data_IF_073513567595
#
_entry.id   IF_073513567595
#
_cell.length_a   1.000
_cell.length_b   1.000
_cell.length_c   1.000
_cell.angle_alpha   90.00
_cell.angle_beta   90.00
_cell.angle_gamma   90.00
#
_symmetry.space_group_name_H-M   'P 1'
#
loop_
_entity.id
_entity.type
_entity.pdbx_description
1 polymer ?
#
# COMPACT_ATOMS: atom_id res chain seq x y z
N UNK A 1 -13.40 -45.95 11.36
CA UNK A 1 -14.13 -44.44 10.65
C UNK A 1 -13.19 -44.00 11.84
N UNK A 2 -12.61 -43.31 12.14
CA UNK A 2 -12.10 -42.19 12.79
C UNK A 2 -13.01 -40.37 12.65
N UNK A 3 -14.14 -40.64 13.73
CA UNK A 3 -14.61 -39.45 13.89
C UNK A 3 -13.75 -38.20 13.66
N UNK A 4 -14.01 -37.07 12.86
CA UNK A 4 -13.20 -36.03 12.65
C UNK A 4 -14.00 -34.85 14.04
N UNK A 5 -13.12 -34.42 14.81
CA UNK A 5 -12.89 -33.83 15.69
C UNK A 5 -13.53 -32.66 15.15
N UNK A 6 -14.44 -32.46 15.91
CA UNK A 6 -15.08 -30.77 15.67
C UNK A 6 -14.09 -29.29 15.66
N UNK A 7 -13.35 -28.89 15.19
CA UNK A 7 -12.85 -28.06 15.17
C UNK A 7 -13.38 -27.04 16.15
N UNK A 8 -13.26 -26.68 17.39
CA UNK A 8 -13.55 -25.68 18.04
C UNK A 8 -13.65 -24.10 17.23
N UNK A 9 -15.27 -23.53 17.09
CA UNK A 9 -15.14 -22.15 16.96
C UNK A 9 -14.29 -21.17 17.85
N UNK A 10 -13.53 -20.70 16.97
CA UNK A 10 -12.48 -19.67 17.30
C UNK A 10 -13.48 -18.55 17.10
N UNK A 11 -14.14 -18.04 18.08
CA UNK A 11 -14.54 -17.18 18.56
C UNK A 11 -14.06 -15.81 18.37
N UNK A 12 -14.53 -14.81 17.61
CA UNK A 12 -13.19 -13.88 16.98
C UNK A 12 -13.40 -12.86 18.32
N UNK A 13 -12.14 -12.44 18.62
CA UNK A 13 -12.20 -11.51 20.27
C UNK A 13 -12.60 -10.00 20.01
N UNK A 14 -12.86 -9.68 18.76
CA UNK A 14 -12.97 -8.15 18.50
C UNK A 14 -14.08 -8.52 17.12
N UNK A 15 -15.01 -8.28 16.88
CA UNK A 15 -15.59 -8.62 15.55
C UNK A 15 -15.51 -7.08 15.06
N UNK A 16 -15.32 -6.22 15.81
CA UNK A 16 -15.22 -4.87 14.75
C UNK A 16 -13.96 -4.90 14.33
N UNK A 17 -12.86 -5.48 14.83
CA UNK A 17 -11.72 -4.76 13.82
C UNK A 17 -11.82 -6.02 12.86
N UNK A 18 -12.16 -7.49 13.12
CA UNK A 18 -12.30 -8.12 12.38
C UNK A 18 -12.83 -8.11 11.05
N UNK A 19 -13.83 -7.11 11.28
CA UNK A 19 -15.09 -7.23 10.59
C UNK A 19 -14.83 -5.21 9.65
N UNK A 20 -13.43 -4.79 10.38
CA UNK A 20 -13.26 -3.50 9.43
C UNK A 20 -11.86 -3.94 8.57
N UNK A 21 -11.21 -4.79 8.79
CA UNK A 21 -10.25 -5.42 7.47
C UNK A 21 -10.72 -5.54 6.56
N UNK A 22 -11.83 -6.04 6.20
CA UNK A 22 -12.51 -6.50 4.87
C UNK A 22 -13.12 -5.54 4.53
N UNK A 23 -13.14 -4.18 4.74
CA UNK A 23 -13.49 -3.15 4.60
C UNK A 23 -12.48 -1.43 4.35
N UNK A 24 -11.27 -2.23 4.36
CA UNK A 24 -10.11 -1.18 3.82
C UNK A 24 -9.64 -0.24 5.10
N UNK A 25 -9.08 1.11 4.93
CA UNK A 25 -8.62 1.70 5.75
C UNK A 25 -9.66 2.18 6.47
N UNK A 26 -10.31 2.76 5.38
CA UNK A 26 -11.35 3.73 6.37
C UNK A 26 -12.03 3.15 7.86
N UNK A 27 -12.83 2.32 7.39
CA UNK A 27 -13.27 1.18 8.70
C UNK A 27 -12.62 0.73 9.90
N UNK A 28 -10.83 0.27 9.29
CA UNK A 28 -10.49 -0.18 10.36
C UNK A 28 -9.81 1.12 11.13
N UNK A 29 -9.24 2.17 10.41
CA UNK A 29 -9.13 3.69 11.65
C UNK A 29 -10.26 4.15 12.59
N UNK A 30 -11.41 4.03 12.05
CA UNK A 30 -12.72 4.24 12.87
C UNK A 30 -12.83 3.02 13.63
N UNK A 31 -12.27 1.94 13.17
CA UNK A 31 -12.11 0.95 14.66
C UNK A 31 -11.25 0.29 16.08
N UNK A 32 -10.67 0.90 15.50
CA UNK A 32 -8.96 1.05 15.95
C UNK A 32 -9.14 2.28 16.83
N UNK A 33 -9.28 3.18 16.36
CA UNK A 33 -10.00 4.66 17.45
C UNK A 33 -11.10 4.06 18.64
N UNK A 34 -11.87 3.26 18.27
CA UNK A 34 -13.26 3.30 18.82
C UNK A 34 -12.43 1.89 19.82
N UNK A 35 -11.52 1.25 19.91
CA UNK A 35 -10.87 0.19 20.34
C UNK A 35 -10.03 0.50 21.15
N UNK A 36 -9.31 1.39 20.65
CA UNK A 36 -7.65 2.38 21.49
C UNK A 36 -6.83 1.38 21.49
N UNK A 37 -5.53 1.73 21.96
CA UNK A 37 -4.21 1.23 21.58
C UNK A 37 -4.16 -0.33 22.43
N UNK A 38 -3.94 -0.30 23.92
CA UNK A 38 -4.59 -1.50 24.10
C UNK A 38 -5.46 -2.69 23.65
N UNK A 39 -6.28 -2.63 23.17
CA UNK A 39 -7.55 -3.26 22.67
C UNK A 39 -6.82 -3.93 21.46
N UNK A 40 -6.88 -2.74 20.39
CA UNK A 40 -5.90 -3.20 18.99
C UNK A 40 -4.89 -3.93 19.48
N UNK A 41 -3.47 -3.70 19.79
CA UNK A 41 -2.38 -4.38 20.03
C UNK A 41 -3.29 -5.73 20.77
N UNK A 42 -3.72 -6.62 21.75
CA UNK A 42 -4.52 -7.29 22.13
C UNK A 42 -5.10 -8.27 21.08
N UNK A 43 -5.31 -7.38 20.25
CA UNK A 43 -6.31 -8.21 19.01
C UNK A 43 -5.65 -8.95 17.69
N UNK A 44 -4.22 -7.80 17.38
CA UNK A 44 -3.33 -7.85 16.54
C UNK A 44 -2.40 -9.09 17.17
N UNK A 45 -2.01 -9.38 18.15
CA UNK A 45 -1.55 -9.87 19.03
C UNK A 45 -1.95 -11.94 18.73
N UNK A 46 -3.55 -11.34 19.16
CA UNK A 46 -4.24 -12.94 19.12
C UNK A 46 -4.55 -13.44 17.20
N UNK A 47 -4.57 -12.55 16.40
CA UNK A 47 -4.67 -12.30 15.17
C UNK A 47 -2.85 -13.32 14.59
N UNK A 48 -1.92 -12.31 14.74
CA UNK A 48 -0.60 -13.56 14.35
C UNK A 48 -0.40 -14.65 15.60
N UNK A 49 -1.27 -14.91 16.29
CA UNK A 49 -1.10 -16.08 17.26
C UNK A 49 0.07 -16.01 17.85
N UNK A 50 1.15 -14.33 18.16
CA UNK A 50 2.06 -13.78 19.27
C UNK A 50 1.49 -13.16 19.93
N UNK A 51 1.58 -13.88 20.99
CA UNK A 51 1.17 -12.94 22.58
C UNK A 51 2.25 -11.89 22.98
N UNK A 52 3.79 -12.13 22.66
CA UNK A 52 4.30 -10.95 22.74
C UNK A 52 4.62 -10.04 22.08
N UNK A 53 3.72 -9.89 20.84
CA UNK A 53 3.44 -8.78 19.41
C UNK A 53 2.69 -7.55 20.63
N UNK A 54 1.71 -7.99 21.33
CA UNK A 54 0.77 -6.97 22.12
C UNK A 54 1.80 -5.53 22.81
N UNK A 55 2.75 -5.53 23.59
CA UNK A 55 3.67 -5.00 23.70
C UNK A 55 4.04 -3.82 22.82
N UNK A 56 4.26 -4.48 21.78
CA UNK A 56 5.31 -3.72 20.45
C UNK A 56 4.02 -3.03 19.65
N UNK A 57 3.30 -3.82 19.60
CA UNK A 57 2.04 -3.29 19.16
C UNK A 57 1.22 -2.05 19.91
N UNK A 58 0.97 -2.05 21.02
CA UNK A 58 0.76 -0.97 21.88
C UNK A 58 1.12 0.62 21.51
N UNK A 59 2.25 0.13 21.54
CA UNK A 59 3.39 1.31 21.41
C UNK A 59 2.91 2.16 20.35
N UNK A 60 2.78 1.40 18.59
CA UNK A 60 2.31 1.66 17.26
C UNK A 60 1.34 2.18 17.40
N UNK A 61 0.37 1.66 17.87
CA UNK A 61 -1.82 1.78 18.07
C UNK A 61 -1.66 3.11 18.82
N UNK A 62 -0.60 3.66 19.99
CA UNK A 62 -0.57 4.80 20.56
C UNK A 62 -0.28 6.07 20.03
N UNK A 63 0.95 5.49 19.07
CA UNK A 63 1.50 6.57 18.02
C UNK A 63 0.32 7.04 17.09
N UNK A 64 -0.31 5.88 16.76
CA UNK A 64 -1.54 6.09 15.49
C UNK A 64 -2.49 6.64 15.77
N UNK A 65 -3.06 6.35 16.62
CA UNK A 65 -3.94 7.34 17.76
C UNK A 65 -3.30 8.58 18.46
N UNK A 66 -2.55 9.36 18.31
CA UNK A 66 -1.60 9.81 18.81
C UNK A 66 -1.97 11.52 18.48
N UNK A 67 -1.41 12.82 18.56
CA UNK A 67 -2.06 13.73 17.39
C UNK A 67 -0.80 14.44 16.53
N UNK A 68 0.62 13.76 16.38
CA UNK A 68 1.76 13.80 15.79
C UNK A 68 1.37 13.42 14.13
N UNK A 69 0.89 14.04 13.56
CA UNK A 69 1.12 13.51 11.46
C UNK A 69 2.38 12.37 11.32
N UNK A 70 3.53 12.66 11.71
CA UNK A 70 5.00 12.02 11.32
C UNK A 70 4.84 10.46 12.19
N UNK A 71 4.56 10.78 13.96
CA UNK A 71 4.84 9.73 14.21
C UNK A 71 3.19 8.56 13.79
N UNK A 72 2.18 8.95 13.34
CA UNK A 72 1.17 8.17 12.93
C UNK A 72 1.47 7.89 11.43
N UNK A 73 1.94 8.17 10.91
CA UNK A 73 2.92 7.86 9.64
C UNK A 73 3.62 6.34 9.31
N UNK A 74 4.70 6.66 10.47
CA UNK A 74 5.86 5.61 10.86
C UNK A 74 5.17 4.39 11.31
N UNK A 75 3.98 4.52 12.38
CA UNK A 75 3.02 3.66 13.08
C UNK A 75 2.49 2.96 12.20
N UNK A 76 2.11 3.78 10.88
CA UNK A 76 0.85 2.77 9.89
C UNK A 76 1.73 1.85 9.23
N UNK A 77 3.18 2.85 9.10
CA UNK A 77 4.51 1.52 8.28
C UNK A 77 4.75 0.07 8.88
N UNK A 78 4.87 0.90 10.20
CA UNK A 78 5.41 -0.42 11.19
C UNK A 78 4.13 -1.23 11.24
N UNK A 79 2.98 -1.00 11.38
CA UNK A 79 1.83 -1.99 12.04
C UNK A 79 1.51 -2.96 10.43
N UNK A 80 1.95 -2.26 9.23
CA UNK A 80 1.64 -2.68 7.71
C UNK A 80 2.84 -3.87 7.63
N UNK A 81 4.14 -3.33 8.15
CA UNK A 81 4.73 -4.24 7.96
C UNK A 81 4.96 -5.73 8.61
N UNK A 82 4.11 -5.55 9.94
CA UNK A 82 4.32 -6.63 10.80
C UNK A 82 3.07 -7.43 10.26
N UNK A 83 1.95 -6.85 9.84
CA UNK A 83 0.76 -7.60 8.87
C UNK A 83 1.23 -8.44 7.80
N UNK A 84 2.50 -7.97 6.75
CA UNK A 84 3.08 -8.70 6.11
C UNK A 84 3.90 -10.09 6.87
N UNK A 85 4.57 -9.28 7.82
CA UNK A 85 5.41 -10.69 8.50
C UNK A 85 4.44 -11.91 9.17
N UNK A 86 3.46 -11.81 9.42
CA UNK A 86 2.10 -12.45 10.30
C UNK A 86 1.66 -12.79 8.65
N UNK A 87 1.88 -12.78 7.18
CA UNK A 87 1.56 -13.39 6.14
C UNK A 87 -0.11 -13.20 6.28
N UNK A 88 -0.73 -11.43 6.89
CA UNK A 88 -2.27 -11.78 7.01
C UNK A 88 -2.45 -10.42 5.76
N UNK A 89 -2.57 -10.67 4.48
CA UNK A 89 -2.68 -9.92 3.52
C UNK A 89 -4.01 -8.76 3.43
N UNK A 90 -4.88 -9.11 4.38
CA UNK A 90 -6.09 -8.32 4.00
C UNK A 90 -5.54 -7.07 5.25
N UNK A 91 -5.27 -7.38 6.50
CA UNK A 91 -4.73 -6.55 7.48
C UNK A 91 -3.45 -5.78 6.71
N UNK A 92 -2.80 -6.54 6.29
CA UNK A 92 -1.64 -5.65 5.20
C UNK A 92 -2.02 -4.47 4.79
N UNK A 93 -2.83 -4.60 3.23
CA UNK A 93 -3.69 -3.83 2.50
C UNK A 93 -4.41 -2.71 3.02
N UNK A 94 -4.77 -3.17 4.01
CA UNK A 94 -5.81 -1.51 5.03
C UNK A 94 -4.77 -0.84 5.40
N UNK A 95 -3.50 -1.76 5.91
CA UNK A 95 -2.53 -0.71 6.50
C UNK A 95 -2.14 0.58 5.75
N UNK A 96 -1.68 -0.36 4.45
CA UNK A 96 -1.07 0.19 3.73
C UNK A 96 -1.89 1.00 3.16
N UNK A 97 -2.95 1.18 2.60
CA UNK A 97 -3.75 2.07 2.61
C UNK A 97 -3.40 3.11 2.98
N UNK A 98 -3.94 3.01 4.36
CA UNK A 98 -3.66 4.01 5.65
C UNK A 98 -2.26 4.50 5.85
N UNK A 99 -1.42 4.07 5.19
CA UNK A 99 0.41 4.16 5.08
C UNK A 99 0.13 5.58 3.98
N UNK A 100 0.00 5.13 2.78
CA UNK A 100 -0.25 5.75 1.84
C UNK A 100 -0.89 6.98 1.61
N UNK A 101 -2.33 7.12 2.52
CA UNK A 101 -3.10 7.86 2.51
C UNK A 101 -2.18 9.37 3.58
N UNK A 102 -1.55 8.84 4.57
CA UNK A 102 -0.82 9.66 6.15
C UNK A 102 0.31 9.94 5.09
N UNK A 103 1.05 9.09 3.93
CA UNK A 103 1.86 10.07 3.34
C UNK A 103 1.75 10.48 2.47
N UNK A 104 0.91 10.76 1.63
CA UNK A 104 0.31 11.87 0.65
C UNK A 104 -0.42 13.26 1.37
N UNK A 105 -0.96 12.88 2.62
CA UNK A 105 -1.40 13.92 3.26
C UNK A 105 0.14 15.34 4.39
N UNK A 106 1.26 13.94 4.41
CA UNK A 106 2.72 15.07 4.65
C UNK A 106 3.28 15.06 3.56
N UNK A 107 3.36 15.10 2.74
CA UNK A 107 4.29 14.61 1.20
C UNK A 107 5.71 14.14 1.36
N UNK A 108 5.34 12.75 1.92
CA UNK A 108 6.70 11.85 1.99
C UNK A 108 6.39 11.35 0.69
N UNK A 109 7.77 11.40 0.21
CA UNK A 109 7.52 11.02 -1.40
C UNK A 109 8.23 9.50 -1.02
N UNK A 110 9.20 9.26 -0.54
CA UNK A 110 9.58 7.53 0.06
C UNK A 110 8.46 6.70 0.65
N UNK A 111 7.67 7.12 1.43
CA UNK A 111 7.21 6.65 1.77
C UNK A 111 5.60 6.31 1.08
N UNK A 112 5.27 7.04 -0.06
CA UNK A 112 4.27 7.14 -0.82
C UNK A 112 4.85 6.32 -1.62
N UNK A 113 6.14 6.43 -2.53
CA UNK A 113 6.57 4.89 -3.07
C UNK A 113 6.36 4.01 -2.56
N UNK A 114 6.97 3.81 -1.05
CA UNK A 114 7.00 2.28 -0.99
C UNK A 114 5.83 1.68 -0.57
N UNK A 115 4.48 2.77 0.21
CA UNK A 115 3.34 1.79 0.26
C UNK A 115 2.62 2.02 -1.18
N UNK A 116 3.04 2.34 -1.90
CA UNK A 116 1.90 2.24 -3.56
C UNK A 116 2.55 0.53 -3.75
N UNK A 117 4.09 0.47 -3.67
CA UNK A 117 5.02 -0.65 -4.28
C UNK A 117 4.48 -1.79 -3.54
N UNK A 118 4.24 -1.49 -2.29
CA UNK A 118 3.54 -2.81 -1.40
C UNK A 118 2.26 -3.14 -1.54
N UNK A 119 1.40 -1.90 -1.71
CA UNK A 119 -0.43 -2.21 -2.12
C UNK A 119 -0.08 -2.97 -3.72
N UNK A 120 0.58 -2.93 -4.87
CA UNK A 120 0.53 -3.12 -6.10
C UNK A 120 1.22 -5.02 -5.81
N UNK A 121 1.89 -5.05 -5.10
CA UNK A 121 2.60 -6.82 -4.61
C UNK A 121 1.13 -7.47 -4.08
N UNK A 122 0.49 -6.71 -2.65
CA UNK A 122 -0.44 -7.32 -2.26
C UNK A 122 -1.84 -7.45 -2.69
N UNK A 123 -2.09 -6.46 -3.94
CA UNK A 123 -3.23 -6.59 -4.65
C UNK A 123 -2.92 -8.01 -6.07
N UNK A 124 -1.86 -8.11 -6.47
CA UNK A 124 -0.95 -9.88 -7.17
C UNK A 124 -1.66 -10.61 -6.57
N UNK A 125 -0.81 -10.44 -5.55
CA UNK A 125 -1.60 -11.59 -4.22
C UNK A 125 -3.04 -12.31 -4.04
N UNK A 126 -3.47 -11.04 -3.79
CA UNK A 126 -5.06 -11.02 -3.78
C UNK A 126 -5.73 -11.75 -4.89
N UNK A 127 -5.21 -11.71 -5.82
CA UNK A 127 -5.46 -12.08 -7.29
C UNK A 127 -6.32 -10.82 -8.50
N UNK A 128 -5.38 -9.51 -8.23
CA UNK A 128 -6.12 -8.47 -8.91
C UNK A 128 -5.15 -7.68 -9.50
N UNK A 129 -4.45 -8.25 -10.77
CA UNK A 129 -3.13 -7.59 -11.04
C UNK A 129 -3.58 -6.00 -12.09
N UNK A 130 -5.46 -5.87 -12.08
CA UNK A 130 -5.54 -4.56 -12.78
C UNK A 130 -5.36 -3.48 -11.35
N UNK A 131 -5.81 -3.59 -10.45
CA UNK A 131 -5.96 -2.99 -9.04
C UNK A 131 -4.29 -2.64 -9.02
N UNK A 132 -3.07 -3.72 -8.96
CA UNK A 132 -1.65 -3.89 -8.93
C UNK A 132 -1.07 -2.68 -9.54
N UNK A 133 -1.91 -2.85 -11.06
CA UNK A 133 -1.35 -1.71 -11.80
C UNK A 133 -1.97 -0.35 -11.45
N UNK A 134 -3.01 -0.17 -11.20
CA UNK A 134 -3.96 0.65 -10.51
C UNK A 134 -3.11 2.10 -9.84
N UNK A 135 -2.44 1.33 -8.51
CA UNK A 135 -1.80 1.15 -7.41
C UNK A 135 -0.15 2.49 -8.61
N UNK A 136 0.55 1.64 -9.30
CA UNK A 136 1.15 2.25 -10.03
C UNK A 136 1.41 3.17 -10.72
N UNK A 137 0.00 3.54 -11.60
CA UNK A 137 -0.36 4.06 -12.26
C UNK A 137 -1.04 5.30 -11.33
N UNK A 138 -1.27 5.25 -10.22
CA UNK A 138 -1.87 6.54 -9.59
C UNK A 138 -0.27 7.33 -8.53
N UNK A 139 0.95 6.34 -8.33
CA UNK A 139 2.25 7.07 -8.23
C UNK A 139 2.92 7.75 -9.18
N UNK A 140 2.77 7.02 -10.29
CA UNK A 140 3.21 8.32 -11.31
C UNK A 140 2.41 9.26 -11.86
N UNK A 141 0.78 9.37 -11.51
CA UNK A 141 0.15 10.38 -12.07
C UNK A 141 0.59 11.35 -10.59
N UNK A 142 0.51 10.98 -9.53
CA UNK A 142 1.16 12.03 -8.24
C UNK A 142 2.45 12.32 -8.33
N UNK A 143 3.48 11.87 -9.32
CA UNK A 143 4.69 12.53 -9.23
C UNK A 143 4.69 13.67 -10.34
N UNK A 144 3.66 12.89 -11.52
CA UNK A 144 3.87 13.90 -12.54
C UNK A 144 3.23 15.36 -11.98
N UNK A 145 2.50 15.97 -10.62
CA UNK A 145 2.02 16.97 -10.70
C UNK A 145 2.97 17.75 -10.64
N UNK A 146 2.88 19.34 -10.31
CA UNK A 146 3.88 20.11 -10.01
C UNK A 146 4.55 20.14 -8.60
N UNK A 147 5.66 20.20 -8.31
CA UNK A 147 6.26 20.45 -6.39
C UNK A 147 6.65 19.01 -6.08
N UNK A 148 5.95 18.18 -7.02
CA UNK A 148 6.18 16.11 -6.40
C UNK A 148 7.50 15.89 -7.06
N UNK A 149 8.32 15.52 -6.36
CA UNK A 149 9.37 14.51 -6.55
C UNK A 149 9.78 13.23 -5.69
N UNK A 150 10.73 12.55 -6.17
CA UNK A 150 10.65 11.03 -6.18
C UNK A 150 12.02 10.94 -6.43
N UNK A 151 12.48 9.51 -6.02
CA UNK A 151 13.52 8.78 -6.88
C UNK A 151 13.33 8.51 -7.96
N UNK A 152 14.12 8.72 -9.55
CA UNK A 152 13.74 7.91 -9.96
C UNK A 152 13.67 6.41 -10.72
N UNK A 153 14.68 5.67 -9.59
CA UNK A 153 14.29 4.43 -9.76
C UNK A 153 12.87 3.74 -9.24
N UNK A 154 12.05 4.36 -8.36
CA UNK A 154 10.85 4.23 -8.14
C UNK A 154 9.84 4.09 -9.52
N UNK A 155 10.33 5.54 -10.20
CA UNK A 155 9.39 5.50 -11.16
C UNK A 155 9.55 4.66 -12.22
N UNK A 156 10.92 4.16 -12.57
CA UNK A 156 11.26 3.23 -14.00
C UNK A 156 10.37 1.83 -13.09
N UNK A 157 11.05 1.70 -11.74
CA UNK A 157 10.24 0.48 -11.70
C UNK A 157 8.34 0.43 -11.98
N UNK A 158 8.27 1.71 -11.63
CA UNK A 158 6.71 1.53 -11.74
C UNK A 158 6.06 1.52 -13.48
N UNK A 159 6.92 2.05 -14.11
CA UNK A 159 7.03 1.38 -15.50
C UNK A 159 7.04 0.10 -15.49
N UNK A 160 8.15 -0.14 -15.48
CA UNK A 160 8.58 -1.88 -15.73
C UNK A 160 7.43 -2.82 -15.20
N UNK A 161 7.07 -2.63 -13.81
CA UNK A 161 5.87 -3.26 -13.38
C UNK A 161 3.86 -3.07 -13.66
N UNK A 162 3.92 -1.88 -14.79
CA UNK A 162 3.15 -1.50 -14.93
C UNK A 162 3.02 -2.58 -16.47
N UNK A 163 4.01 -2.48 -17.56
CA UNK A 163 3.90 -3.16 -18.50
C UNK A 163 3.99 -4.75 -18.31
N UNK A 164 5.02 -5.15 -17.11
CA UNK A 164 4.64 -6.57 -16.64
C UNK A 164 3.19 -6.79 -16.48
N UNK A 165 2.48 -6.36 -15.56
CA UNK A 165 1.08 -6.56 -15.22
C UNK A 165 0.49 -6.55 -16.63
N UNK A 166 0.39 -5.33 -17.59
CA UNK A 166 -0.78 -5.52 -18.40
C UNK A 166 0.05 -6.68 -19.86
N UNK A 167 1.14 -7.06 -19.69
CA UNK A 167 1.64 -8.33 -20.72
C UNK A 167 0.58 -9.66 -19.80
N UNK A 168 0.76 -10.03 -18.53
CA UNK A 168 0.53 -11.17 -17.82
C UNK A 168 -1.31 -10.90 -18.23
N UNK A 169 -1.98 -9.49 -17.92
CA UNK A 169 -3.46 -9.46 -17.72
C UNK A 169 -3.85 -9.53 -19.90
N UNK A 170 -2.44 -9.50 -20.91
CA UNK A 170 -2.87 -9.59 -22.15
C UNK A 170 -3.33 -8.53 -22.95
N UNK A 171 -3.46 -7.35 -22.15
CA UNK A 171 -3.32 -5.99 -22.43
C UNK A 171 -1.93 -5.74 -23.26
N UNK A 172 -1.64 -6.21 -24.65
CA UNK A 172 -0.85 -6.41 -25.62
C UNK A 172 -0.37 -4.33 -26.13
N UNK A 173 -1.53 -4.18 -26.23
CA UNK A 173 -1.37 -2.58 -26.92
C UNK A 173 -1.20 -1.35 -25.61
N UNK A 174 -1.63 -1.63 -24.39
CA UNK A 174 -1.09 -1.12 -23.34
C UNK A 174 0.20 -1.19 -22.66
N UNK A 175 0.60 -2.47 -22.85
CA UNK A 175 1.98 -2.85 -22.46
C UNK A 175 2.58 -2.01 -23.19
N UNK A 176 2.90 -2.02 -24.98
CA UNK A 176 3.39 -1.40 -25.73
C UNK A 176 3.40 0.40 -25.74
N UNK A 177 2.50 0.86 -24.84
CA UNK A 177 2.10 2.45 -24.95
C UNK A 177 2.64 2.93 -23.37
N UNK A 178 2.66 1.69 -22.58
CA UNK A 178 3.44 2.18 -21.33
C UNK A 178 5.08 1.96 -21.74
N UNK A 179 5.29 0.79 -22.45
CA UNK A 179 6.90 0.34 -22.45
C UNK A 179 7.41 1.79 -23.36
N UNK A 180 6.64 2.53 -24.50
CA UNK A 180 7.40 3.65 -25.04
C UNK A 180 6.84 4.82 -24.26
N UNK A 181 6.07 5.04 -23.17
CA UNK A 181 6.14 6.20 -22.43
C UNK A 181 7.67 6.26 -21.05
N UNK A 182 7.83 4.89 -20.74
CA UNK A 182 8.92 4.23 -20.24
C UNK A 182 10.10 4.85 -20.80
N UNK A 183 10.19 4.48 -22.28
CA UNK A 183 11.58 4.58 -23.26
C UNK A 183 11.33 6.50 -23.33
N UNK A 184 10.63 7.17 -23.18
CA UNK A 184 10.65 8.30 -23.19
C UNK A 184 11.30 9.05 -21.90
N UNK A 185 10.97 8.79 -20.93
CA UNK A 185 11.69 8.64 -19.12
C UNK A 185 13.14 8.29 -19.37
N UNK A 186 13.11 7.48 -19.39
CA UNK A 186 14.58 6.83 -19.38
C UNK A 186 15.56 7.83 -20.39
N UNK A 187 15.41 8.40 -21.53
CA UNK A 187 16.12 9.66 -22.31
C UNK A 187 15.78 10.90 -21.40
N UNK A 188 14.97 11.15 -20.35
CA UNK A 188 15.41 12.17 -19.72
C UNK A 188 16.34 12.06 -18.96
N UNK A 189 16.38 10.48 -18.44
CA UNK A 189 17.19 10.30 -17.16
C UNK A 189 18.63 9.79 -17.71
N UNK A 190 18.74 10.07 -18.98
CA UNK A 190 19.86 9.53 -19.80
C UNK A 190 20.91 11.09 -19.75
N UNK A 191 19.73 12.13 -20.16
CA UNK A 191 20.28 13.41 -20.37
C UNK A 191 20.39 14.20 -19.08
N UNK A 192 20.25 13.92 -17.75
CA UNK A 192 20.20 14.33 -16.47
C UNK A 192 18.73 15.44 -16.63
N UNK A 193 17.79 15.30 -17.25
CA UNK A 193 16.90 16.59 -17.23
C UNK A 193 15.90 16.68 -15.91
N UNK A 194 16.31 17.81 -14.99
CA UNK A 194 15.64 18.08 -13.53
C UNK A 194 14.06 17.44 -13.62
N UNK A 195 13.05 17.17 -14.84
CA UNK A 195 11.98 16.68 -14.78
C UNK A 195 11.86 15.13 -14.07
N UNK A 196 13.36 14.47 -15.09
CA UNK A 196 12.64 13.26 -14.24
C UNK A 196 12.35 12.90 -12.66
N UNK A 197 13.42 14.38 -11.70
CA UNK A 197 13.49 13.77 -10.49
C UNK A 197 12.12 14.89 -9.78
N UNK A 198 11.74 16.06 -10.42
CA UNK A 198 11.09 16.82 -10.13
C UNK A 198 9.77 17.07 -11.51
N UNK A 199 8.17 17.24 -10.61
CA UNK A 199 7.29 18.07 -11.83
C UNK A 199 6.98 16.87 -12.77
N UNK A 200 5.98 17.35 -13.90
CA UNK A 200 5.64 16.42 -15.11
C UNK A 200 6.51 16.62 -15.93
N UNK A 201 6.59 15.19 -16.54
CA UNK A 201 7.84 14.80 -17.93
C UNK A 201 7.16 14.90 -19.17
N UNK A 202 5.84 14.47 -18.94
CA UNK A 202 4.95 14.28 -20.46
C UNK A 202 4.57 15.72 -21.16
N UNK A 203 3.87 15.68 -22.28
CA UNK A 203 3.85 16.98 -23.39
C UNK A 203 2.04 16.77 -23.09
N UNK A 204 1.50 15.11 -22.77
CA UNK A 204 -0.09 15.19 -22.69
C UNK A 204 0.10 15.72 -21.09
N UNK A 205 -0.76 16.74 -20.24
CA UNK A 205 -1.15 16.87 -19.59
C UNK A 205 -1.81 16.17 -18.76
N UNK A 206 -3.09 15.06 -19.40
CA UNK A 206 -3.76 14.03 -18.61
C UNK A 206 -3.15 13.29 -18.44
N UNK A 207 -3.76 12.80 -17.08
CA UNK A 207 -3.59 11.63 -15.86
C UNK A 207 -3.64 10.55 -16.75
N UNK A 208 -2.56 9.69 -16.40
CA UNK A 208 -3.01 8.34 -16.74
C UNK A 208 -3.90 7.71 -16.36
N UNK A 209 -4.56 6.36 -16.89
CA UNK A 209 -5.28 5.72 -16.70
C UNK A 209 -5.15 4.23 -16.96
N UNK A 210 -5.51 3.27 -16.14
CA UNK A 210 -5.26 2.01 -16.55
C UNK A 210 -6.03 1.50 -17.79
N UNK A 211 -6.08 0.25 -17.92
CA UNK A 211 -7.22 -0.64 -19.04
C UNK A 211 -8.26 -1.09 -18.74
N UNK A 212 -8.64 -1.99 -19.47
CA UNK A 212 -9.99 -2.25 -19.36
C UNK A 212 -10.24 -3.22 -20.33
#
# INVERSE_FOLDING_TARGET
>A
MAAETPRPLTLTADPRLDAAVAQGWEAMAVAIAAAGAIRASRWLARRAGDPDLAETAEALFAALLGADPEDRGEALLALAEVAEEVEDDPLADALWEGALESAEATGDADAIAEATARLAVLAERLGDPLAAAEYRIAFLNWRRRPGHASDPEAVEEAFDEIVRLAQRDGAQKEAAVWAYRQACYARLLEANDERAVEGDWEADPEAYSGWA
#
